data_IF_435674361070
#
_entry.id   IF_435674361070
#
_cell.length_a   1.000
_cell.length_b   1.000
_cell.length_c   1.000
_cell.angle_alpha   90.00
_cell.angle_beta   90.00
_cell.angle_gamma   90.00
#
_symmetry.space_group_name_H-M   'P 1'
#
loop_
_entity.id
_entity.type
_entity.pdbx_description
1 polymer ?
#
# COMPACT_ATOMS: atom_id res chain seq x y z
N UNK A 1 -84.19 -19.26 -42.06
CA UNK A 1 -82.86 -18.54 -42.15
C UNK A 1 -82.20 -18.90 -40.88
N UNK A 2 -81.17 -20.04 -41.08
CA UNK A 2 -79.84 -19.57 -41.23
C UNK A 2 -79.12 -19.52 -40.32
N UNK A 3 -77.68 -19.78 -39.74
CA UNK A 3 -77.10 -20.58 -40.16
C UNK A 3 -75.87 -20.76 -38.73
N UNK A 4 -75.03 -21.72 -38.55
CA UNK A 4 -73.96 -22.69 -37.99
C UNK A 4 -73.31 -20.88 -37.56
N UNK A 5 -72.42 -22.33 -35.51
CA UNK A 5 -71.66 -23.10 -36.41
C UNK A 5 -71.12 -23.04 -34.47
N UNK A 6 -71.16 -24.27 -33.92
CA UNK A 6 -69.91 -25.34 -33.93
C UNK A 6 -68.76 -25.01 -33.24
N UNK A 7 -68.59 -25.36 -32.08
CA UNK A 7 -66.74 -25.48 -31.62
C UNK A 7 -66.40 -26.40 -30.69
N UNK A 8 -65.81 -27.78 -30.98
CA UNK A 8 -65.38 -28.48 -29.89
C UNK A 8 -64.76 -28.01 -28.88
N UNK A 9 -64.47 -28.60 -27.45
CA UNK A 9 -63.80 -28.21 -26.71
C UNK A 9 -63.83 -29.67 -25.56
N UNK A 10 -63.15 -30.81 -25.40
CA UNK A 10 -61.45 -31.15 -24.78
C UNK A 10 -61.68 -31.52 -23.71
N UNK A 11 -61.90 -32.81 -23.15
CA UNK A 11 -61.76 -32.96 -22.51
C UNK A 11 -60.02 -32.79 -21.66
N UNK A 12 -60.49 -32.14 -20.70
CA UNK A 12 -59.31 -31.97 -19.14
C UNK A 12 -58.94 -32.78 -18.20
N UNK A 13 -58.17 -33.55 -18.17
CA UNK A 13 -57.75 -34.28 -17.18
C UNK A 13 -57.60 -33.01 -16.03
N UNK A 14 -58.01 -34.09 -15.02
CA UNK A 14 -57.40 -33.02 -13.39
C UNK A 14 -56.35 -34.08 -13.20
N UNK A 15 -55.22 -32.64 -12.78
CA UNK A 15 -53.74 -33.24 -11.94
C UNK A 15 -54.35 -32.58 -10.75
N UNK A 16 -54.61 -33.25 -9.48
CA UNK A 16 -53.80 -33.09 -8.77
C UNK A 16 -52.67 -32.67 -8.49
N UNK A 17 -52.44 -31.40 -7.85
CA UNK A 17 -51.17 -30.81 -7.61
C UNK A 17 -51.14 -30.74 -6.04
N UNK A 18 -50.26 -31.94 -5.93
CA UNK A 18 -49.35 -31.39 -4.50
C UNK A 18 -47.87 -30.22 -4.34
N UNK A 19 -48.41 -29.71 -4.08
CA UNK A 19 -47.70 -28.36 -3.66
C UNK A 19 -46.90 -28.96 -2.36
N UNK A 20 -45.91 -29.46 -2.59
CA UNK A 20 -44.94 -29.46 -1.09
C UNK A 20 -44.46 -28.57 -1.04
N UNK A 21 -44.65 -27.35 -0.20
CA UNK A 21 -44.00 -26.03 0.68
C UNK A 21 -42.71 -26.00 0.51
N UNK A 22 -41.80 -25.65 -0.11
CA UNK A 22 -40.27 -25.31 0.51
C UNK A 22 -39.98 -24.40 1.11
N UNK A 23 -39.93 -24.30 2.84
CA UNK A 23 -39.59 -23.41 3.75
C UNK A 23 -38.10 -22.92 3.97
N UNK A 24 -38.07 -22.67 2.60
CA UNK A 24 -36.70 -22.07 2.88
C UNK A 24 -36.64 -20.21 2.48
N UNK A 25 -37.07 -19.72 3.86
CA UNK A 25 -37.03 -18.56 4.25
C UNK A 25 -35.17 -18.12 3.87
N UNK A 26 -34.42 -18.81 3.02
CA UNK A 26 -33.20 -18.06 2.57
C UNK A 26 -33.45 -16.92 2.09
N UNK A 27 -33.65 -15.71 2.76
CA UNK A 27 -33.36 -14.73 2.07
C UNK A 27 -32.11 -14.69 1.77
N UNK A 28 -31.52 -14.53 0.01
CA UNK A 28 -30.29 -14.09 -0.04
C UNK A 28 -29.90 -13.03 0.58
N UNK A 29 -28.30 -13.38 1.26
CA UNK A 29 -28.58 -11.93 1.93
C UNK A 29 -28.38 -10.56 1.59
N UNK A 30 -29.09 -9.57 2.11
CA UNK A 30 -29.40 -8.39 1.58
C UNK A 30 -28.20 -7.73 1.85
N UNK A 31 -26.79 -7.90 1.17
CA UNK A 31 -25.94 -6.71 1.64
C UNK A 31 -27.50 -5.08 1.18
N UNK A 32 -27.33 -4.20 2.22
CA UNK A 32 -28.44 -3.52 2.05
C UNK A 32 -27.37 -2.71 1.20
N UNK A 33 -28.38 -2.14 0.19
CA UNK A 33 -27.91 -0.72 -1.07
C UNK A 33 -27.33 0.52 -0.24
N UNK A 34 -26.61 0.17 0.59
CA UNK A 34 -24.96 0.83 1.43
C UNK A 34 -24.18 0.23 0.20
N UNK A 35 -23.47 0.92 -0.82
CA UNK A 35 -24.20 1.44 -1.73
C UNK A 35 -23.03 1.63 -2.53
N UNK A 36 -23.54 1.56 -4.19
CA UNK A 36 -22.37 1.91 -5.26
C UNK A 36 -22.32 3.28 -5.34
N UNK A 37 -22.91 4.34 -4.90
CA UNK A 37 -22.16 5.54 -4.24
C UNK A 37 -21.70 6.14 -3.21
N UNK A 38 -21.58 4.99 -2.31
CA UNK A 38 -20.43 4.60 -0.70
C UNK A 38 -19.40 4.60 -1.38
N UNK A 39 -18.90 3.69 -2.30
CA UNK A 39 -17.58 2.44 -2.62
C UNK A 39 -17.26 3.80 -4.24
N UNK A 40 -18.63 4.77 -5.10
CA UNK A 40 -17.65 5.55 -5.81
C UNK A 40 -17.21 6.82 -4.85
N UNK A 41 -18.32 7.16 -4.01
CA UNK A 41 -17.40 8.44 -3.20
C UNK A 41 -16.32 8.25 -2.23
N UNK A 42 -15.74 6.93 -1.87
CA UNK A 42 -14.72 6.44 -1.28
C UNK A 42 -13.69 6.63 -2.39
N UNK A 43 -13.66 5.86 -3.70
CA UNK A 43 -12.57 6.06 -4.59
C UNK A 43 -12.12 7.32 -4.99
N UNK A 44 -13.49 8.45 -4.93
CA UNK A 44 -13.11 9.89 -5.30
C UNK A 44 -12.51 10.47 -4.09
N UNK A 45 -12.68 10.41 -3.08
CA UNK A 45 -12.27 10.76 -1.69
C UNK A 45 -10.78 10.30 -1.98
N UNK A 46 -10.25 8.64 -2.05
CA UNK A 46 -9.13 8.41 -2.54
C UNK A 46 -8.20 9.18 -3.66
N UNK A 47 -8.59 8.86 -4.29
CA UNK A 47 -8.25 10.07 -6.26
C UNK A 47 -8.06 11.70 -5.27
N UNK A 48 -8.90 12.30 -4.68
CA UNK A 48 -8.99 13.85 -4.30
C UNK A 48 -7.73 13.65 -3.26
N UNK A 49 -7.52 12.90 -2.44
CA UNK A 49 -6.54 12.76 -1.58
C UNK A 49 -4.71 12.25 -1.84
N UNK A 50 -5.19 11.62 -3.10
CA UNK A 50 -3.83 11.36 -3.95
C UNK A 50 -3.18 12.76 -4.60
N UNK A 51 -4.16 13.97 -5.02
CA UNK A 51 -3.98 14.95 -5.79
C UNK A 51 -3.84 15.96 -4.70
N UNK A 52 -3.56 15.50 -3.29
CA UNK A 52 -3.90 16.67 -2.38
C UNK A 52 -4.84 17.70 -1.73
N UNK A 53 -5.62 17.35 -2.93
CA UNK A 53 -7.30 18.15 -2.37
C UNK A 53 -7.94 17.55 -0.70
N UNK A 54 -7.19 17.87 0.54
CA UNK A 54 -7.53 17.32 1.24
C UNK A 54 -9.10 17.55 1.71
N UNK A 55 -9.45 19.01 1.49
CA UNK A 55 -10.88 19.22 2.13
C UNK A 55 -12.06 18.63 1.06
N UNK A 56 -11.54 18.33 -0.23
CA UNK A 56 -12.66 17.84 -1.39
C UNK A 56 -12.98 16.05 -0.76
N UNK A 57 -10.95 15.91 -0.03
CA UNK A 57 -11.68 14.21 -0.19
C UNK A 57 -12.27 13.87 0.99
N UNK A 58 -12.35 14.67 2.24
CA UNK A 58 -13.31 14.78 3.17
C UNK A 58 -14.75 14.31 2.90
N UNK A 59 -14.74 15.41 2.15
CA UNK A 59 -16.54 15.40 1.89
C UNK A 59 -16.73 14.74 1.40
N UNK A 60 -15.83 14.08 -0.11
CA UNK A 60 -16.05 12.38 -0.57
C UNK A 60 -16.69 11.51 0.46
N UNK A 61 -15.56 11.52 1.26
CA UNK A 61 -15.04 10.25 2.27
C UNK A 61 -16.84 10.61 3.50
N UNK A 62 -16.86 11.46 4.04
CA UNK A 62 -18.04 11.70 4.71
C UNK A 62 -19.44 11.30 3.96
N UNK A 63 -19.43 12.04 2.30
CA UNK A 63 -20.64 11.17 1.85
C UNK A 63 -20.54 9.80 1.57
N UNK A 64 -19.89 8.91 1.66
CA UNK A 64 -19.44 7.75 1.88
C UNK A 64 -20.28 7.09 3.11
N UNK A 65 -19.21 7.86 4.62
CA UNK A 65 -19.76 7.19 5.26
C UNK A 65 -21.70 7.71 6.01
N UNK A 66 -22.20 8.95 4.98
CA UNK A 66 -23.63 8.85 5.54
C UNK A 66 -24.37 7.80 4.53
N UNK A 67 -24.27 7.01 3.71
CA UNK A 67 -24.51 6.12 3.09
C UNK A 67 -23.98 5.10 3.49
N UNK A 68 -23.11 4.59 3.75
CA UNK A 68 -22.84 3.32 4.48
C UNK A 68 -21.63 4.03 5.60
N UNK A 69 -21.70 3.88 6.96
CA UNK A 69 -21.57 3.95 8.04
C UNK A 69 -20.70 2.87 7.88
N UNK A 70 -20.53 1.48 7.96
CA UNK A 70 -19.50 0.34 7.80
C UNK A 70 -18.53 0.51 6.87
N UNK A 71 -18.33 1.16 5.74
CA UNK A 71 -17.90 1.44 4.93
C UNK A 71 -16.26 1.28 5.55
N UNK A 72 -15.69 0.31 5.40
CA UNK A 72 -14.21 0.22 5.67
C UNK A 72 -13.08 0.57 5.39
N UNK A 73 -13.29 0.85 4.01
CA UNK A 73 -12.59 1.49 3.01
C UNK A 73 -12.50 3.18 3.15
N UNK A 74 -13.80 3.44 3.27
CA UNK A 74 -13.61 4.95 3.58
C UNK A 74 -13.26 4.91 4.82
N UNK A 75 -13.44 4.30 5.88
CA UNK A 75 -12.90 4.57 7.26
C UNK A 75 -11.22 4.77 6.67
N UNK A 76 -10.57 3.70 6.21
CA UNK A 76 -9.30 3.34 6.42
C UNK A 76 -8.56 4.95 5.48
N UNK A 77 -9.19 5.60 4.63
CA UNK A 77 -8.78 6.37 3.56
C UNK A 77 -9.09 7.68 4.55
N UNK A 78 -10.10 7.95 5.52
CA UNK A 78 -10.25 8.74 6.31
C UNK A 78 -8.78 8.90 7.44
N UNK A 79 -8.42 8.10 7.47
CA UNK A 79 -7.92 7.71 8.92
C UNK A 79 -6.19 7.70 7.74
N UNK A 80 -5.94 7.75 6.10
CA UNK A 80 -5.15 8.08 6.04
C UNK A 80 -5.38 10.13 5.32
N UNK A 81 -6.19 10.39 5.43
CA UNK A 81 -6.53 12.07 5.42
C UNK A 81 -6.42 12.97 6.59
N UNK A 82 -6.22 11.88 7.45
CA UNK A 82 -6.12 12.68 9.30
C UNK A 82 -4.82 12.72 9.54
N UNK A 83 -4.46 11.34 9.24
CA UNK A 83 -2.49 10.92 9.06
C UNK A 83 -1.56 11.80 8.45
N UNK A 84 -2.18 12.54 7.04
CA UNK A 84 -1.65 13.93 6.68
C UNK A 84 -1.83 15.12 6.95
N UNK A 85 -2.56 15.46 7.99
CA UNK A 85 -2.94 16.21 8.74
C UNK A 85 -2.49 16.20 10.21
N UNK A 86 -1.61 15.41 10.30
CA UNK A 86 -0.76 15.20 11.74
C UNK A 86 -2.08 15.05 12.74
N UNK A 87 -3.20 14.58 12.24
CA UNK A 87 -3.75 14.03 13.69
C UNK A 87 -3.58 13.35 14.11
N UNK A 88 -2.89 11.99 14.63
CA UNK A 88 -2.80 10.71 14.78
C UNK A 88 -3.61 10.30 15.81
N UNK A 89 -4.46 10.77 16.41
CA UNK A 89 -5.58 10.10 17.48
C UNK A 89 -6.43 10.10 16.93
N UNK A 90 -7.38 10.90 15.62
CA UNK A 90 -8.30 10.31 14.95
C UNK A 90 -7.97 9.43 13.34
N UNK A 91 -6.60 9.18 13.35
CA UNK A 91 -5.95 8.45 11.77
C UNK A 91 -5.88 7.29 12.69
N UNK A 92 -5.39 7.26 13.79
CA UNK A 92 -5.55 5.44 14.65
C UNK A 92 -7.25 5.18 14.37
N UNK A 93 -7.90 5.99 15.19
CA UNK A 93 -9.27 5.64 15.60
C UNK A 93 -10.08 5.27 14.62
N UNK A 94 -10.02 5.78 13.07
CA UNK A 94 -10.41 5.82 12.08
C UNK A 94 -9.57 4.10 11.10
N UNK A 95 -7.97 3.41 11.67
CA UNK A 95 -7.80 2.48 10.92
C UNK A 95 -8.16 1.48 11.95
N UNK A 96 -8.50 1.47 13.60
CA UNK A 96 -9.10 0.31 14.02
C UNK A 96 -9.85 0.42 13.95
N UNK A 97 -11.18 1.13 13.40
CA UNK A 97 -12.39 1.56 13.12
C UNK A 97 -12.58 0.63 11.73
N UNK A 98 -11.84 0.86 10.53
CA UNK A 98 -11.97 0.14 9.51
C UNK A 98 -11.36 -1.66 9.46
N UNK A 99 -10.54 -1.65 10.84
CA UNK A 99 -9.87 -3.49 10.84
C UNK A 99 -11.04 -3.62 11.75
N UNK A 100 -12.00 -3.33 12.37
CA UNK A 100 -13.26 -3.58 13.18
C UNK A 100 -14.39 -4.32 11.68
N UNK A 101 -14.23 -3.52 11.19
CA UNK A 101 -14.89 -3.65 10.21
C UNK A 101 -14.79 -4.92 8.94
N UNK A 102 -13.15 -4.93 8.92
CA UNK A 102 -12.57 -5.81 8.04
C UNK A 102 -11.02 -5.97 8.37
N UNK A 103 -11.36 -7.26 9.15
CA UNK A 103 -10.18 -7.37 9.85
C UNK A 103 -8.95 -8.63 9.41
N UNK A 104 -9.62 -8.87 8.53
CA UNK A 104 -8.66 -9.69 7.01
C UNK A 104 -8.36 -8.53 6.15
N UNK A 105 -8.65 -7.56 5.98
CA UNK A 105 -7.82 -6.50 4.78
C UNK A 105 -6.85 -6.27 5.02
N UNK A 106 -5.73 -6.84 3.97
CA UNK A 106 -4.33 -6.76 3.70
C UNK A 106 -4.06 -5.38 3.40
N UNK A 107 -5.13 -4.28 2.48
CA UNK A 107 -4.83 -3.29 2.35
C UNK A 107 -4.75 -2.21 3.43
N UNK A 108 -5.92 -2.79 4.89
CA UNK A 108 -5.74 -1.66 5.58
C UNK A 108 -4.43 -2.27 6.88
N UNK A 109 -4.35 -3.29 6.73
CA UNK A 109 -3.10 -3.87 7.48
C UNK A 109 -2.20 -3.35 7.06
N UNK A 110 -1.81 -3.10 5.67
CA UNK A 110 -0.51 -2.31 5.17
C UNK A 110 -0.28 -0.87 5.46
N UNK A 111 -1.76 -0.21 5.14
CA UNK A 111 -1.79 1.31 5.54
C UNK A 111 -1.37 1.70 7.12
N UNK A 112 -2.20 0.97 8.05
CA UNK A 112 -2.39 0.88 8.98
C UNK A 112 -0.68 0.63 9.61
N UNK A 113 -0.18 -0.19 9.49
CA UNK A 113 1.33 -0.34 9.74
C UNK A 113 2.23 0.71 9.34
N UNK A 114 2.04 1.16 8.11
CA UNK A 114 2.73 2.56 7.82
C UNK A 114 2.83 3.71 8.58
N UNK A 115 1.45 3.57 9.09
CA UNK A 115 1.12 4.43 9.96
C UNK A 115 1.91 4.30 11.52
N UNK A 116 1.85 3.40 11.56
CA UNK A 116 2.43 2.73 13.10
C UNK A 116 3.58 3.17 12.65
N UNK A 117 4.33 2.85 11.79
CA UNK A 117 5.90 3.11 11.63
C UNK A 117 6.50 4.17 11.57
N UNK A 118 5.49 5.19 11.36
CA UNK A 118 6.08 6.78 11.47
C UNK A 118 5.70 7.53 13.22
N UNK A 119 4.83 6.86 13.18
CA UNK A 119 4.96 7.09 15.31
C UNK A 119 5.48 6.24 15.79
N UNK A 120 6.94 5.22 14.97
CA UNK A 120 7.80 4.86 15.87
C UNK A 120 7.31 3.14 16.29
N UNK A 121 5.86 3.46 16.74
CA UNK A 121 5.57 1.77 17.20
C UNK A 121 5.72 0.53 15.99
N UNK A 122 7.52 0.57 16.03
CA UNK A 122 7.94 -0.47 15.02
C UNK A 122 7.06 -1.64 14.67
N UNK A 123 7.47 -2.38 15.65
CA UNK A 123 7.26 -3.90 16.68
C UNK A 123 5.70 -4.51 15.74
N UNK A 124 4.83 -2.63 15.78
CA UNK A 124 3.35 -3.00 15.34
C UNK A 124 3.30 -2.65 14.23
N UNK A 125 3.59 -2.00 13.95
CA UNK A 125 3.86 -1.83 12.33
C UNK A 125 3.82 -3.14 11.64
N UNK A 126 5.33 -3.64 12.09
CA UNK A 126 5.81 -4.98 11.34
C UNK A 126 4.80 -6.16 11.66
N UNK A 127 3.89 -6.12 12.64
CA UNK A 127 3.41 -7.03 12.58
C UNK A 127 1.61 -6.97 11.85
N UNK A 128 1.60 -5.90 11.74
CA UNK A 128 0.31 -5.61 10.37
C UNK A 128 0.99 -5.54 9.46
N UNK A 129 1.84 -5.38 8.73
CA UNK A 129 2.88 -6.01 7.55
C UNK A 129 2.51 -7.18 7.26
N UNK A 130 3.02 -8.06 8.23
CA UNK A 130 2.60 -9.55 8.09
C UNK A 130 1.56 -9.96 7.96
N UNK A 131 0.64 -9.24 8.83
CA UNK A 131 -0.71 -9.54 8.56
C UNK A 131 -1.62 -9.53 7.17
N UNK A 132 -1.10 -8.17 6.45
CA UNK A 132 -0.97 -8.30 5.31
C UNK A 132 -0.96 -9.39 4.01
N UNK A 133 0.89 -9.47 4.34
CA UNK A 133 1.05 -10.44 3.52
C UNK A 133 0.54 -11.98 3.78
N UNK A 134 -0.05 -12.40 4.89
CA UNK A 134 -0.55 -13.71 4.76
C UNK A 134 -1.36 -14.08 4.08
N UNK A 135 -2.20 -13.31 3.52
CA UNK A 135 -3.48 -13.01 2.02
C UNK A 135 -2.50 -13.33 0.86
N UNK A 136 -2.48 -14.64 0.24
CA UNK A 136 -1.59 -14.85 -0.81
C UNK A 136 -2.36 -13.90 -2.38
N UNK A 137 -3.55 -14.09 -2.02
CA UNK A 137 -4.24 -12.91 -3.18
C UNK A 137 -4.03 -11.41 -3.23
N UNK A 138 -3.26 -10.92 -1.88
CA UNK A 138 -2.89 -9.53 -2.00
C UNK A 138 -1.83 -9.12 -3.11
N UNK A 139 -2.17 -8.39 -4.15
CA UNK A 139 -1.12 -7.93 -5.02
C UNK A 139 -0.08 -7.04 -4.63
N UNK A 140 0.15 -6.82 -3.49
CA UNK A 140 1.01 -5.24 -3.16
C UNK A 140 2.24 -5.93 -2.22
N UNK A 141 2.27 -7.42 -2.34
CA UNK A 141 3.05 -8.28 -1.08
C UNK A 141 4.53 -7.60 -1.20
N UNK A 142 4.90 -7.42 -2.14
CA UNK A 142 6.22 -6.83 -2.47
C UNK A 142 6.33 -5.28 -1.87
N UNK A 143 5.86 -4.38 -1.40
CA UNK A 143 5.71 -3.44 -1.29
C UNK A 143 5.19 -3.67 0.31
N UNK A 144 4.76 -4.45 0.82
CA UNK A 144 4.39 -4.88 2.33
C UNK A 144 5.44 -5.00 2.60
N UNK A 145 6.42 -5.88 1.98
CA UNK A 145 7.83 -6.64 2.83
C UNK A 145 8.74 -5.30 2.74
N UNK A 146 8.53 -4.36 1.21
CA UNK A 146 9.52 -3.03 1.46
C UNK A 146 9.14 -2.50 3.02
N UNK A 147 8.09 -1.99 2.77
CA UNK A 147 7.36 -1.46 3.90
C UNK A 147 7.92 -2.04 5.33
N UNK A 148 7.62 -3.29 5.47
CA UNK A 148 8.19 -4.07 6.48
C UNK A 148 10.16 -3.83 6.79
N UNK A 149 10.54 -4.54 5.54
CA UNK A 149 12.06 -4.28 5.85
C UNK A 149 12.67 -2.22 6.02
N UNK A 150 11.56 -1.25 5.70
CA UNK A 150 12.33 -0.06 6.30
C UNK A 150 11.70 0.64 7.35
N UNK A 151 10.61 -0.40 7.96
CA UNK A 151 10.43 -0.34 9.27
C UNK A 151 11.40 -1.13 10.22
N UNK A 152 11.60 -1.98 10.16
CA UNK A 152 12.65 -3.13 10.61
C UNK A 152 14.10 -2.53 10.62
N UNK A 153 14.37 -1.43 9.81
CA UNK A 153 15.42 -0.63 9.86
C UNK A 153 15.80 0.22 11.05
N UNK A 154 14.67 0.75 11.90
CA UNK A 154 14.68 1.38 12.91
C UNK A 154 14.94 0.61 13.74
N UNK A 155 14.87 -0.42 13.84
CA UNK A 155 15.05 -1.15 15.11
C UNK A 155 16.33 -2.02 15.22
N UNK A 156 17.19 -1.92 16.26
CA UNK A 156 18.59 -2.64 16.70
C UNK A 156 18.84 -4.22 15.94
N UNK A 157 18.24 -4.39 14.78
CA UNK A 157 18.15 -5.50 13.84
C UNK A 157 18.02 -5.57 12.68
N UNK A 158 19.17 -5.28 12.15
CA UNK A 158 19.70 -5.24 10.56
C UNK A 158 19.38 -6.19 10.06
N UNK A 159 19.49 -7.63 10.65
CA UNK A 159 18.84 -9.05 9.87
C UNK A 159 17.45 -9.11 9.43
N UNK A 160 17.08 -8.41 10.52
CA UNK A 160 15.16 -8.77 10.21
C UNK A 160 15.42 -7.83 8.87
N UNK A 161 15.49 -6.39 8.82
CA UNK A 161 15.28 -5.50 7.52
C UNK A 161 16.19 -6.28 6.20
N UNK A 162 17.32 -6.80 6.15
CA UNK A 162 17.88 -6.85 5.30
C UNK A 162 16.93 -7.94 4.77
N UNK A 163 16.71 -9.22 5.70
CA UNK A 163 14.94 -10.50 5.00
C UNK A 163 14.06 -9.95 4.19
N UNK A 164 13.55 -8.91 4.92
CA UNK A 164 12.14 -8.30 4.34
C UNK A 164 12.93 -7.42 3.19
N UNK A 165 13.63 -6.93 2.62
CA UNK A 165 13.87 -6.22 1.53
C UNK A 165 14.53 -7.49 0.28
N UNK A 166 15.17 -8.68 0.72
CA UNK A 166 15.77 -9.09 0.05
C UNK A 166 14.48 -10.24 -0.18
N UNK A 167 13.04 -10.61 0.31
CA UNK A 167 11.63 -10.81 -0.01
C UNK A 167 10.96 -9.57 -0.85
N UNK A 168 10.93 -8.56 -0.54
CA UNK A 168 10.29 -7.81 -1.28
C UNK A 168 11.15 -8.23 -2.69
N UNK A 169 12.62 -8.11 -3.07
CA UNK A 169 13.59 -7.62 -4.36
C UNK A 169 13.52 -8.94 -4.95
N UNK A 170 12.64 -10.57 -4.25
CA UNK A 170 12.50 -11.83 -4.86
C UNK A 170 11.66 -11.50 -6.14
N UNK A 171 10.20 -10.56 -6.05
CA UNK A 171 9.12 -10.39 -5.97
C UNK A 171 9.30 -9.43 -7.26
N UNK A 172 9.87 -8.32 -6.59
CA UNK A 172 9.70 -6.99 -7.41
C UNK A 172 11.20 -6.91 -7.54
N UNK A 173 12.02 -6.95 -8.14
CA UNK A 173 13.31 -6.73 -8.45
C UNK A 173 13.70 -5.18 -8.66
N UNK A 174 13.00 -4.38 -8.99
CA UNK A 174 13.28 -3.17 -9.10
C UNK A 174 12.78 -1.79 -8.48
N UNK A 175 12.45 -2.70 -7.45
CA UNK A 175 12.03 -1.58 -6.15
C UNK A 175 13.04 -0.86 -5.44
N UNK A 176 13.33 0.74 -5.44
CA UNK A 176 14.40 1.15 -5.43
C UNK A 176 14.14 1.89 -3.85
N UNK A 177 13.55 1.58 -3.15
CA UNK A 177 13.60 2.04 -1.83
C UNK A 177 14.70 0.84 -1.48
N UNK A 178 13.86 -0.82 -1.24
CA UNK A 178 14.60 -1.72 -1.01
C UNK A 178 15.87 -2.02 -1.71
N UNK A 179 15.88 -1.34 -3.31
CA UNK A 179 17.72 -1.55 -3.84
C UNK A 179 18.93 -0.56 -2.83
N UNK A 180 18.05 0.99 -2.83
CA UNK A 180 19.12 1.71 -1.93
C UNK A 180 19.19 1.33 -1.00
N UNK A 181 18.40 0.56 0.01
CA UNK A 181 18.87 0.04 1.37
C UNK A 181 19.29 -1.27 1.70
N UNK A 182 19.22 -1.85 0.52
CA UNK A 182 20.37 -2.90 0.50
C UNK A 182 21.76 -2.67 0.25
N UNK A 183 21.98 -1.94 -0.50
CA UNK A 183 23.27 -0.75 -0.59
C UNK A 183 23.89 -0.84 0.44
N UNK A 184 22.82 -0.38 0.93
CA UNK A 184 23.18 0.45 2.72
C UNK A 184 24.09 -0.48 3.69
N UNK A 185 23.31 -1.83 3.59
CA UNK A 185 23.17 -2.91 4.41
C UNK A 185 24.44 -3.40 3.65
N UNK A 186 24.89 -3.54 2.37
CA UNK A 186 25.61 -4.23 2.19
C UNK A 186 27.71 -3.45 2.41
N UNK A 187 26.88 -1.63 2.28
CA UNK A 187 28.01 -1.07 2.78
C UNK A 187 28.71 -0.96 4.32
N UNK A 188 27.59 -1.28 5.16
CA UNK A 188 27.77 -1.15 6.47
C UNK A 188 28.49 -2.14 7.02
N UNK A 189 28.01 -3.90 6.23
CA UNK A 189 28.94 -5.11 5.82
C UNK A 189 30.42 -4.97 5.61
N UNK A 190 30.92 -4.17 5.24
CA UNK A 190 31.94 -3.67 4.02
C UNK A 190 32.06 -4.88 2.73
N UNK A 191 30.86 -5.21 2.24
CA UNK A 191 30.91 -6.25 1.14
C UNK A 191 30.31 -5.01 -0.04
N UNK A 192 31.44 -4.32 -0.39
CA UNK A 192 31.35 -2.83 -1.26
C UNK A 192 31.15 -3.20 -2.73
N UNK A 193 31.62 -4.48 -2.96
CA UNK A 193 31.51 -4.71 -4.47
C UNK A 193 29.72 -5.17 -4.65
N UNK A 194 28.97 -6.04 -3.56
CA UNK A 194 27.65 -5.95 -3.47
C UNK A 194 26.84 -4.80 -3.16
N UNK A 195 27.24 -3.36 -2.76
CA UNK A 195 26.91 -2.59 -2.50
C UNK A 195 26.59 -1.45 -4.15
N UNK A 196 27.50 -1.43 -4.48
CA UNK A 196 28.15 -1.11 -5.54
C UNK A 196 26.79 -1.52 -6.68
N UNK A 197 27.07 -2.74 -7.00
CA UNK A 197 25.76 -3.93 -7.55
C UNK A 197 24.27 -3.53 -7.20
N UNK A 198 23.97 -3.41 -6.08
CA UNK A 198 22.11 -2.63 -5.64
C UNK A 198 22.69 -1.62 -6.18
N UNK A 199 23.56 -0.48 -6.27
CA UNK A 199 23.59 0.95 -6.72
C UNK A 199 22.97 1.48 -8.00
N UNK A 200 23.93 0.34 -8.40
CA UNK A 200 24.22 0.22 -10.17
C UNK A 200 22.49 -0.20 -10.37
N UNK A 201 21.95 -1.27 -9.89
CA UNK A 201 20.38 -1.46 -10.36
C UNK A 201 19.21 -0.20 -9.88
N UNK A 202 19.77 0.39 -8.57
CA UNK A 202 19.03 0.93 -8.47
C UNK A 202 18.82 2.50 -9.38
N UNK A 203 20.30 3.10 -10.04
CA UNK A 203 20.38 3.75 -11.12
C UNK A 203 19.07 3.59 -12.34
N UNK A 204 19.00 2.55 -12.73
CA UNK A 204 18.59 1.73 -13.68
C UNK A 204 16.55 1.93 -13.31
N UNK A 205 16.69 2.02 -12.24
CA UNK A 205 15.03 2.15 -11.80
C UNK A 205 14.64 3.89 -11.17
N UNK A 206 15.24 4.78 -11.07
CA UNK A 206 14.98 5.71 -10.23
C UNK A 206 16.31 6.73 -10.10
N UNK A 207 15.99 7.98 -10.28
CA UNK A 207 16.98 9.22 -10.43
C UNK A 207 17.52 9.16 -8.58
N UNK A 208 19.16 9.72 -9.01
CA UNK A 208 19.85 10.06 -8.30
C UNK A 208 19.13 11.03 -6.92
N UNK A 209 19.36 10.72 -5.80
CA UNK A 209 19.42 11.68 -4.48
C UNK A 209 20.43 12.11 -4.10
N UNK A 210 20.20 12.92 -3.17
CA UNK A 210 21.90 13.34 -2.29
C UNK A 210 22.17 12.69 -1.72
N UNK A 211 21.25 11.04 -0.88
CA UNK A 211 21.53 10.71 -0.15
C UNK A 211 22.15 9.40 -0.96
N UNK A 212 21.54 9.06 -1.77
CA UNK A 212 22.22 7.70 -3.16
C UNK A 212 23.16 8.34 -3.38
N UNK A 213 24.11 9.58 -3.84
CA UNK A 213 25.01 10.10 -4.33
C UNK A 213 26.07 10.13 -3.17
N UNK A 214 25.57 10.42 -2.00
CA UNK A 214 26.78 10.10 -1.06
C UNK A 214 27.22 8.75 -0.36
N UNK A 215 26.36 7.85 -0.92
CA UNK A 215 26.36 6.60 -1.00
C UNK A 215 27.68 5.83 -1.81
N UNK A 216 27.05 6.50 -3.15
CA UNK A 216 27.76 6.03 -4.37
C UNK A 216 29.53 6.65 -3.85
N UNK A 217 29.88 7.57 -3.79
CA UNK A 217 31.13 8.26 -3.04
C UNK A 217 31.64 7.64 -1.81
N UNK A 218 31.11 6.98 -1.20
CA UNK A 218 31.47 6.49 0.25
C UNK A 218 32.08 4.72 -0.39
N UNK A 219 30.82 4.07 -1.14
CA UNK A 219 31.41 2.89 -1.89
C UNK A 219 32.77 3.39 -2.65
N UNK A 220 32.77 4.06 -3.69
CA UNK A 220 33.54 4.17 -4.38
C UNK A 220 35.14 4.41 -3.81
N UNK A 221 35.05 5.17 -2.80
CA UNK A 221 35.88 5.49 -1.72
C UNK A 221 36.94 4.60 -1.57
N UNK A 222 35.92 3.76 -0.90
CA UNK A 222 36.18 2.34 0.00
C UNK A 222 36.90 1.23 -1.17
N UNK A 223 36.49 1.23 -2.34
CA UNK A 223 37.24 0.60 -3.62
C UNK A 223 38.20 1.45 -4.52
N UNK A 224 39.02 2.37 -4.03
CA UNK A 224 39.66 2.92 -4.52
C UNK A 224 39.48 3.59 -6.20
N UNK A 225 38.17 3.83 -6.49
CA UNK A 225 37.96 4.34 -7.97
C UNK A 225 37.20 5.95 -7.37
N UNK A 226 38.87 6.34 -7.52
CA UNK A 226 39.08 8.06 -7.73
C UNK A 226 38.08 8.85 -8.47
N UNK A 227 38.28 8.41 -9.92
CA UNK A 227 37.55 8.76 -10.92
C UNK A 227 36.03 8.66 -10.60
N UNK A 228 35.42 7.32 -9.97
CA UNK A 228 33.95 7.61 -9.68
C UNK A 228 33.74 8.50 -8.66
N UNK A 229 34.71 8.65 -7.56
CA UNK A 229 34.67 9.31 -6.44
C UNK A 229 34.00 11.25 -7.03
N UNK A 230 35.26 11.74 -8.13
CA UNK A 230 34.97 12.93 -8.70
C UNK A 230 33.66 12.94 -9.29
N UNK A 231 33.50 12.41 -10.00
CA UNK A 231 32.57 12.08 -10.82
C UNK A 231 30.50 12.23 -9.89
N UNK A 232 30.61 11.48 -8.87
CA UNK A 232 29.62 11.67 -7.68
C UNK A 232 29.97 12.94 -7.27
N UNK A 233 30.62 13.15 -7.19
CA UNK A 233 30.80 14.03 -6.33
C UNK A 233 30.30 15.89 -6.81
N UNK A 234 30.54 15.76 -8.48
CA UNK A 234 30.52 16.68 -9.46
C UNK A 234 28.72 16.97 -9.52
N UNK A 235 28.85 15.54 -9.94
CA UNK A 235 27.27 15.08 -9.68
C UNK A 235 26.25 15.25 -8.75
N UNK A 236 26.79 15.67 -7.41
CA UNK A 236 26.14 15.51 -6.29
C UNK A 236 26.14 17.42 -6.18
N UNK A 237 26.81 18.21 -6.58
CA UNK A 237 27.51 19.52 -6.77
C UNK A 237 26.39 20.35 -7.52
N UNK A 238 26.35 19.38 -8.81
CA UNK A 238 25.35 19.99 -9.99
C UNK A 238 24.02 19.98 -9.78
N UNK A 239 23.40 18.81 -9.15
CA UNK A 239 22.23 18.48 -9.25
C UNK A 239 21.63 18.99 -7.90
N UNK A 240 22.32 19.34 -7.09
CA UNK A 240 21.94 18.91 -5.28
C UNK A 240 22.62 20.28 -4.47
N UNK A 241 23.39 21.48 -5.07
CA UNK A 241 24.07 22.75 -4.76
C UNK A 241 23.66 22.95 -3.13
N UNK A 242 22.74 22.98 -2.93
CA UNK A 242 21.65 23.22 -1.39
C UNK A 242 22.09 22.23 -0.64
N UNK A 243 22.39 20.79 -1.08
CA UNK A 243 21.79 19.53 -0.02
C UNK A 243 23.21 19.51 1.11
N UNK A 244 22.71 19.14 1.89
CA UNK A 244 23.81 19.13 3.17
C UNK A 244 24.14 18.12 3.42
N UNK A 245 24.18 16.74 2.00
CA UNK A 245 25.31 15.96 1.36
C UNK A 245 26.71 16.72 0.64
N UNK A 246 26.39 17.48 -0.36
CA UNK A 246 26.96 18.36 -0.79
C UNK A 246 27.65 19.53 -0.11
N UNK A 247 26.99 19.75 1.01
CA UNK A 247 27.60 21.18 1.66
C UNK A 247 28.68 20.41 3.05
N UNK A 248 28.75 18.93 2.70
CA UNK A 248 29.81 18.09 3.78
C UNK A 248 30.93 17.88 2.81
N UNK A 249 30.69 17.98 1.62
CA UNK A 249 31.95 17.57 0.64
C UNK A 249 32.89 19.05 0.66
N UNK A 250 32.69 20.42 0.61
CA UNK A 250 33.37 20.85 0.52
C UNK A 250 34.15 21.12 2.00
N UNK A 251 33.57 20.79 3.03
CA UNK A 251 34.43 20.93 4.32
C UNK A 251 35.97 19.58 4.33
N UNK A 252 35.19 18.66 3.53
CA UNK A 252 36.48 17.27 3.95
C UNK A 252 37.43 17.15 2.72
N UNK A 253 37.71 18.54 1.78
CA UNK A 253 38.91 18.54 1.02
C UNK A 253 39.95 19.74 1.81
#
# INVERSE_FOLDING_TARGET
>A
MTIRSGLVGLCMIGLIGCQSMPNESTLPDRHPAGSKAAQYNTQLGMHYLQRGSIATALDKLKKALRQDPNMSDAHSTIALVYHRLAEHAQARHHFEKALSLSPKSSEIHNNFGVFLCQLREYNKAIKHFLLAIDNPLYTRISQAYENAGLCAREIPDITLANDYFLKALSMTPTLPKSLLAMAQIRYQQQQYAKAKHYLTRYKQVATWTPKALLLAIKIAKKQGDDDAVASYILLLRGQFPDSEQAKQMNTSL
#
